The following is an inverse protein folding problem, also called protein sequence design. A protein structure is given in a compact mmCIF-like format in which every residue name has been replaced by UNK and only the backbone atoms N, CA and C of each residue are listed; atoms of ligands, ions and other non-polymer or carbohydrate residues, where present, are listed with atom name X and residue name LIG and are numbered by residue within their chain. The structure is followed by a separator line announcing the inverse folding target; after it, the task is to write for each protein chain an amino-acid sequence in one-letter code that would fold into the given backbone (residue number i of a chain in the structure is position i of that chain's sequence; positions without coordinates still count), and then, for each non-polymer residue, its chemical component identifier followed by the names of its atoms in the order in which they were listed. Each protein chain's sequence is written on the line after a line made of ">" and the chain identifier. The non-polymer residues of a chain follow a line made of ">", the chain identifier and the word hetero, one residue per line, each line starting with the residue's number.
data_IF_998713492169
#
_entry.id   IF_998713492169
#
_cell.length_a   1.000
_cell.length_b   1.000
_cell.length_c   1.000
_cell.angle_alpha   90.00
_cell.angle_beta   90.00
_cell.angle_gamma   90.00
#
_symmetry.space_group_name_H-M   'P 1'
#
loop_
_entity.id
_entity.type
_entity.pdbx_description
1 polymer ?
#
# COMPACT_ATOMS: atom_id res chain seq x y z
N UNK A 1 27.38 -35.12 27.87
CA UNK A 1 26.06 -34.64 27.61
C UNK A 1 26.62 -34.12 26.11
N UNK A 2 27.90 -34.25 25.70
CA UNK A 2 27.56 -33.68 24.52
C UNK A 2 28.01 -34.09 23.17
N UNK A 3 26.60 -35.54 23.03
CA UNK A 3 26.65 -36.12 21.76
C UNK A 3 25.42 -35.27 20.71
N UNK A 4 24.51 -34.68 21.73
CA UNK A 4 23.39 -34.34 21.27
C UNK A 4 23.23 -33.30 20.20
N UNK A 5 24.25 -32.65 20.40
CA UNK A 5 23.97 -31.08 20.09
C UNK A 5 24.89 -31.36 18.35
N UNK A 6 25.82 -32.23 18.38
CA UNK A 6 26.15 -32.64 16.77
C UNK A 6 24.91 -33.70 16.13
N UNK A 7 24.14 -34.16 16.64
CA UNK A 7 23.41 -35.47 16.52
C UNK A 7 21.55 -34.17 15.48
N UNK A 8 21.71 -32.88 16.46
CA UNK A 8 20.60 -32.13 16.39
C UNK A 8 21.08 -31.72 15.09
N UNK A 9 22.36 -30.61 14.95
CA UNK A 9 23.11 -29.82 13.71
C UNK A 9 22.92 -30.88 12.80
N UNK A 10 23.39 -31.88 12.56
CA UNK A 10 23.59 -32.93 11.32
C UNK A 10 22.05 -33.37 10.71
N UNK A 11 21.13 -33.78 11.84
CA UNK A 11 19.49 -33.85 11.40
C UNK A 11 19.13 -32.39 10.72
N UNK A 12 19.07 -31.27 11.34
CA UNK A 12 18.39 -29.99 10.77
C UNK A 12 19.50 -29.96 9.63
N UNK A 13 21.11 -30.16 9.25
CA UNK A 13 21.22 -29.87 8.17
C UNK A 13 20.54 -30.69 6.72
N UNK A 14 20.53 -32.14 7.32
CA UNK A 14 20.10 -33.40 6.17
C UNK A 14 18.75 -32.77 5.72
N UNK A 15 17.92 -32.52 6.87
CA UNK A 15 16.60 -32.17 6.81
C UNK A 15 15.93 -30.81 6.38
N UNK A 16 17.20 -29.92 6.13
CA UNK A 16 17.05 -28.44 5.52
C UNK A 16 16.28 -27.75 7.22
N UNK A 17 16.09 -28.26 7.88
CA UNK A 17 15.67 -27.50 8.92
C UNK A 17 16.24 -26.00 9.33
N UNK A 18 16.08 -25.41 9.45
CA UNK A 18 16.63 -24.17 10.13
C UNK A 18 15.59 -23.65 11.08
N UNK A 19 16.24 -22.45 12.12
CA UNK A 19 15.53 -21.84 12.88
C UNK A 19 15.17 -20.22 12.30
N UNK A 20 13.87 -20.39 12.43
CA UNK A 20 13.07 -19.28 11.55
C UNK A 20 12.31 -17.92 12.87
N UNK A 21 12.39 -16.72 12.26
CA UNK A 21 11.85 -15.82 13.23
C UNK A 21 10.34 -16.15 13.37
N UNK A 22 9.36 -16.37 14.19
CA UNK A 22 8.29 -16.74 14.11
C UNK A 22 7.28 -15.79 13.17
N UNK A 23 6.81 -15.47 12.46
CA UNK A 23 5.74 -14.53 11.85
C UNK A 23 4.64 -14.43 11.95
N UNK A 24 3.93 -15.50 12.59
CA UNK A 24 2.49 -15.66 13.11
C UNK A 24 1.77 -16.32 14.02
N UNK A 25 1.20 -15.63 15.17
CA UNK A 25 0.14 -16.63 16.30
C UNK A 25 -0.68 -16.72 15.32
N UNK A 26 -1.02 -18.08 16.11
CA UNK A 26 -2.33 -18.82 15.45
C UNK A 26 -3.43 -19.27 16.44
N UNK A 27 -4.83 -19.32 16.60
CA UNK A 27 -5.36 -20.23 17.29
C UNK A 27 -5.34 -21.32 17.28
N UNK A 28 -6.09 -22.17 18.00
CA UNK A 28 -6.54 -23.43 17.62
C UNK A 28 -7.80 -23.89 16.82
N UNK A 29 -8.41 -22.47 17.43
CA UNK A 29 -9.90 -22.36 16.60
C UNK A 29 -9.25 -21.81 14.98
N UNK A 30 -8.46 -20.92 14.92
CA UNK A 30 -8.19 -20.90 13.29
C UNK A 30 -7.24 -22.44 12.68
N UNK A 31 -7.16 -22.94 13.66
CA UNK A 31 -6.45 -24.48 12.63
C UNK A 31 -7.33 -25.33 12.69
N UNK A 32 -8.51 -25.45 13.65
CA UNK A 32 -9.53 -26.49 13.16
C UNK A 32 -10.73 -26.14 12.11
N UNK A 33 -11.13 -24.68 11.72
CA UNK A 33 -11.72 -23.85 10.70
C UNK A 33 -11.03 -23.88 9.18
N UNK A 34 -9.38 -23.85 9.39
CA UNK A 34 -8.94 -23.80 8.34
C UNK A 34 -9.19 -24.31 6.99
N UNK A 35 -9.80 -25.32 7.10
CA UNK A 35 -10.82 -26.19 5.64
C UNK A 35 -11.99 -25.48 5.07
N UNK A 36 -12.99 -24.99 6.45
CA UNK A 36 -14.12 -23.99 6.15
C UNK A 36 -13.86 -22.78 5.53
N UNK A 37 -12.36 -22.64 5.87
CA UNK A 37 -12.12 -21.00 5.92
C UNK A 37 -11.61 -20.50 4.03
N UNK A 38 -10.84 -22.17 4.11
CA UNK A 38 -10.58 -22.08 2.44
C UNK A 38 -11.84 -22.34 1.31
N UNK A 39 -13.04 -23.27 1.68
CA UNK A 39 -14.61 -23.69 1.24
C UNK A 39 -14.68 -22.22 1.02
N UNK A 40 -14.97 -21.19 2.27
CA UNK A 40 -15.62 -19.91 2.15
C UNK A 40 -14.82 -18.96 1.40
N UNK A 41 -13.52 -18.84 1.10
CA UNK A 41 -12.40 -18.47 0.20
C UNK A 41 -12.58 -18.72 -1.75
N UNK A 42 -12.59 -19.77 -1.57
CA UNK A 42 -12.81 -20.72 -3.06
C UNK A 42 -14.27 -19.93 -3.73
N UNK A 43 -15.13 -20.14 -2.61
CA UNK A 43 -16.72 -19.95 -3.42
C UNK A 43 -17.06 -18.85 -3.95
N UNK A 44 -16.10 -17.21 -2.67
CA UNK A 44 -16.25 -16.39 -3.00
C UNK A 44 -15.46 -15.90 -4.05
N UNK A 45 -14.66 -16.31 -4.19
CA UNK A 45 -13.51 -16.24 -5.91
C UNK A 45 -14.20 -16.85 -7.14
N UNK A 46 -14.67 -17.82 -6.86
CA UNK A 46 -15.83 -18.21 -7.82
C UNK A 46 -16.98 -17.61 -8.45
N UNK A 47 -17.31 -16.96 -7.22
CA UNK A 47 -18.62 -15.80 -7.74
C UNK A 47 -18.08 -14.58 -8.18
N UNK A 48 -16.57 -13.98 -7.60
CA UNK A 48 -16.15 -13.09 -8.28
C UNK A 48 -15.62 -12.89 -9.68
N UNK A 49 -15.17 -14.30 -10.02
CA UNK A 49 -14.84 -14.70 -11.33
C UNK A 49 -16.32 -14.38 -12.21
N UNK A 50 -17.17 -15.32 -11.81
CA UNK A 50 -18.25 -14.92 -12.76
C UNK A 50 -18.64 -13.42 -13.04
N UNK A 51 -18.53 -12.50 -12.03
CA UNK A 51 -18.34 -10.90 -12.18
C UNK A 51 -17.37 -10.95 -13.51
N UNK A 52 -16.39 -10.89 -12.81
CA UNK A 52 -15.55 -10.26 -13.92
C UNK A 52 -15.83 -10.81 -15.52
N UNK A 53 -16.27 -12.08 -15.81
CA UNK A 53 -16.83 -12.78 -17.17
C UNK A 53 -17.69 -12.09 -17.51
N UNK A 54 -18.65 -11.28 -16.53
CA UNK A 54 -20.24 -10.64 -16.92
C UNK A 54 -19.96 -9.38 -17.21
N UNK A 55 -19.14 -8.41 -16.34
CA UNK A 55 -18.91 -6.98 -16.50
C UNK A 55 -17.42 -6.41 -16.78
N UNK A 56 -16.36 -7.57 -16.88
CA UNK A 56 -15.24 -7.25 -17.10
C UNK A 56 -14.31 -7.14 -16.40
N UNK A 57 -12.81 -7.03 -16.92
CA UNK A 57 -11.57 -7.06 -15.48
C UNK A 57 -11.46 -5.68 -15.05
N UNK A 58 -12.02 -4.64 -15.74
CA UNK A 58 -12.26 -2.68 -15.58
C UNK A 58 -12.94 -2.72 -14.56
N UNK A 59 -14.34 -3.10 -14.51
CA UNK A 59 -15.49 -3.07 -14.05
C UNK A 59 -15.04 -3.66 -12.48
N UNK A 60 -14.21 -4.52 -12.14
CA UNK A 60 -14.12 -4.96 -10.99
C UNK A 60 -12.95 -4.48 -10.22
N UNK A 61 -13.19 -4.36 -8.80
CA UNK A 61 -12.38 -3.53 -7.76
C UNK A 61 -11.95 -4.21 -6.72
N UNK A 62 -11.04 -3.59 -5.66
CA UNK A 62 -10.55 -4.06 -4.82
C UNK A 62 -10.43 -2.88 -3.93
N UNK A 63 -10.48 -2.75 -2.58
CA UNK A 63 -10.69 -1.53 -1.99
C UNK A 63 -10.31 -2.42 -0.28
N UNK A 64 -9.13 -1.79 0.12
CA UNK A 64 -9.19 -2.15 1.94
C UNK A 64 -7.93 -0.97 2.39
N UNK A 65 -7.98 -0.43 3.96
CA UNK A 65 -7.40 0.17 4.18
C UNK A 65 -6.00 -0.52 5.58
N UNK A 66 -4.79 -0.08 5.15
CA UNK A 66 -3.83 0.28 5.63
C UNK A 66 -2.97 0.80 6.13
N UNK A 67 -2.55 0.95 7.85
CA UNK A 67 -1.72 1.68 8.65
C UNK A 67 -0.40 1.84 8.00
N UNK A 68 0.35 3.04 7.98
CA UNK A 68 1.48 3.39 7.56
C UNK A 68 2.23 4.05 9.26
N UNK A 69 3.47 3.69 9.18
CA UNK A 69 4.13 4.40 10.34
C UNK A 69 4.28 5.72 9.73
N UNK A 70 4.56 6.88 10.75
CA UNK A 70 5.11 7.94 9.92
C UNK A 70 6.60 7.86 9.06
N UNK A 71 7.01 7.13 9.76
CA UNK A 71 8.70 6.67 9.84
C UNK A 71 8.53 5.33 9.50
N UNK A 72 8.80 4.43 8.69
CA UNK A 72 9.51 3.15 8.16
C UNK A 72 10.34 2.90 7.80
N UNK A 73 11.38 2.09 8.50
CA UNK A 73 12.31 1.36 8.52
C UNK A 73 12.85 0.08 7.82
N UNK A 74 14.13 -0.29 7.71
CA UNK A 74 14.57 -1.71 7.89
C UNK A 74 14.70 -2.05 9.22
N UNK A 75 13.72 -3.78 9.68
CA UNK A 75 14.21 -4.09 10.67
C UNK A 75 15.27 -4.93 10.73
N UNK A 76 16.30 -4.82 9.78
CA UNK A 76 17.79 -5.02 9.84
C UNK A 76 18.84 -4.15 9.26
N UNK A 77 20.05 -4.12 9.31
CA UNK A 77 21.18 -3.33 9.42
C UNK A 77 21.85 -4.11 9.07
N UNK A 78 23.43 -4.17 8.32
CA UNK A 78 24.80 -4.48 8.53
C UNK A 78 25.18 -3.88 9.67
N UNK A 79 25.66 -5.16 10.20
CA UNK A 79 26.77 -4.83 11.44
C UNK A 79 27.72 -6.05 11.77
N UNK A 80 28.81 -6.05 12.34
CA UNK A 80 29.78 -6.65 12.85
C UNK A 80 29.18 -8.19 13.46
N UNK A 81 29.89 -9.38 12.92
CA UNK A 81 29.37 -10.63 13.56
C UNK A 81 29.56 -10.54 15.19
N UNK A 82 28.75 -10.63 16.39
CA UNK A 82 28.91 -11.04 17.72
C UNK A 82 28.31 -9.61 18.25
N UNK A 83 27.42 -8.52 17.32
CA UNK A 83 26.91 -7.52 18.08
C UNK A 83 25.78 -7.90 18.78
N UNK A 84 26.10 -7.55 20.19
CA UNK A 84 24.37 -7.44 20.60
C UNK A 84 23.36 -6.49 20.81
N UNK A 85 23.64 -5.70 20.67
CA UNK A 85 22.98 -4.12 20.03
C UNK A 85 23.62 -3.42 18.69
N UNK A 86 22.50 -2.97 17.96
CA UNK A 86 22.49 -2.72 16.66
C UNK A 86 21.63 -1.33 16.75
N UNK A 87 22.27 0.12 16.58
CA UNK A 87 21.22 1.06 17.16
C UNK A 87 21.05 1.69 15.21
N UNK A 88 20.36 2.39 14.99
CA UNK A 88 19.92 3.06 13.83
C UNK A 88 19.27 4.14 14.04
N UNK A 89 19.51 5.33 13.17
CA UNK A 89 19.07 6.74 13.19
C UNK A 89 17.94 6.99 12.80
N UNK A 90 16.61 7.20 13.37
CA UNK A 90 15.76 7.61 13.05
C UNK A 90 15.09 9.19 13.43
N UNK A 91 14.44 10.11 12.95
CA UNK A 91 13.53 11.24 13.00
C UNK A 91 13.50 11.82 13.90
N UNK A 92 12.56 10.97 14.49
CA UNK A 92 12.10 10.57 15.95
C UNK A 92 11.14 9.37 16.23
N UNK A 93 11.11 9.24 17.63
CA UNK A 93 11.47 8.16 17.90
C UNK A 93 9.67 7.72 17.69
N UNK A 94 8.63 8.89 18.58
CA UNK A 94 7.59 8.81 18.12
C UNK A 94 6.57 8.60 16.53
N UNK A 95 7.25 9.22 15.88
CA UNK A 95 6.79 8.64 14.63
C UNK A 95 7.10 7.27 13.95
N UNK A 96 7.67 6.31 14.50
CA UNK A 96 8.14 4.92 14.95
C UNK A 96 6.53 4.25 15.16
N UNK A 97 5.73 4.97 16.05
CA UNK A 97 4.70 4.50 16.69
C UNK A 97 3.48 4.99 16.02
N UNK A 98 3.87 6.20 15.82
CA UNK A 98 2.67 7.03 15.04
C UNK A 98 2.38 6.55 13.86
N UNK A 99 1.05 6.82 13.63
CA UNK A 99 0.82 6.24 12.04
C UNK A 99 -0.85 7.17 11.56
N UNK A 100 -0.72 6.77 10.31
CA UNK A 100 -1.62 7.36 9.59
C UNK A 100 -2.12 6.16 8.42
N UNK A 101 -3.46 6.51 7.91
CA UNK A 101 -4.39 5.07 7.15
C UNK A 101 -4.30 5.57 5.77
N UNK A 102 -4.20 4.44 5.15
CA UNK A 102 -4.27 4.97 3.42
C UNK A 102 -5.43 3.95 3.21
N UNK A 103 -5.96 3.98 2.18
CA UNK A 103 -7.19 3.05 1.43
C UNK A 103 -7.66 3.43 -0.08
N UNK A 104 -6.09 2.56 -1.12
CA UNK A 104 -6.42 2.66 -2.47
C UNK A 104 -7.57 1.65 -3.00
N UNK A 105 -7.91 2.05 -4.26
CA UNK A 105 -8.53 1.01 -5.01
C UNK A 105 -7.79 0.68 -6.46
N UNK A 106 -7.61 -1.02 -6.22
CA UNK A 106 -7.52 -1.44 -8.08
C UNK A 106 -8.00 -2.07 -8.50
N UNK A 107 -8.29 -1.89 -9.64
CA UNK A 107 -8.84 -2.88 -10.42
C UNK A 107 -8.92 -4.21 -10.76
N UNK A 108 -9.23 -5.32 -11.43
CA UNK A 108 -9.14 -6.84 -11.36
C UNK A 108 -8.18 -6.42 -13.13
N UNK A 109 -7.88 -5.69 -13.75
CA UNK A 109 -7.66 -4.97 -14.71
C UNK A 109 -6.19 -4.01 -14.46
N UNK A 110 -5.73 -4.37 -13.38
CA UNK A 110 -4.59 -3.68 -12.62
C UNK A 110 -4.33 -2.18 -12.57
N UNK A 111 -4.97 -1.73 -12.66
CA UNK A 111 -5.48 -0.26 -12.81
C UNK A 111 -5.54 0.42 -11.26
N UNK A 112 -4.43 1.14 -10.88
CA UNK A 112 -4.55 2.27 -9.16
C UNK A 112 -5.04 3.20 -9.46
N UNK A 113 -6.52 3.14 -9.08
CA UNK A 113 -7.50 4.32 -9.31
C UNK A 113 -7.01 5.91 -8.37
N UNK A 114 -7.86 6.82 -9.12
CA UNK A 114 -7.55 8.10 -8.77
C UNK A 114 -8.33 8.77 -8.07
N UNK A 115 -8.54 9.76 -6.99
CA UNK A 115 -7.73 9.74 -5.84
C UNK A 115 -7.57 8.80 -4.45
N UNK A 116 -6.54 8.55 -4.08
CA UNK A 116 -6.20 8.02 -3.01
C UNK A 116 -6.53 9.06 -1.41
N UNK A 117 -7.59 8.02 -1.25
CA UNK A 117 -7.59 8.06 0.33
C UNK A 117 -6.49 8.41 1.61
N UNK A 118 -6.31 8.88 2.14
CA UNK A 118 -5.37 8.97 3.51
C UNK A 118 -6.54 9.78 4.38
N UNK A 119 -5.98 8.83 5.98
CA UNK A 119 -6.78 9.64 6.90
C UNK A 119 -5.75 9.90 7.93
N UNK A 120 -5.27 10.98 8.17
CA UNK A 120 -4.62 11.23 9.46
C UNK A 120 -5.09 11.85 10.42
N UNK A 121 -4.55 11.54 11.83
CA UNK A 121 -4.66 11.36 13.04
C UNK A 121 -4.57 12.58 13.75
N UNK A 122 -5.90 13.67 14.03
CA UNK A 122 -5.81 14.94 14.46
C UNK A 122 -6.52 14.08 16.08
N UNK A 123 -6.18 15.05 16.95
CA UNK A 123 -6.92 15.36 18.51
C UNK A 123 -8.11 15.47 18.31
N UNK A 124 -8.89 16.37 17.53
CA UNK A 124 -10.31 16.31 17.80
C UNK A 124 -11.24 16.05 16.17
N UNK A 125 -10.25 14.93 15.87
CA UNK A 125 -10.18 14.69 14.26
C UNK A 125 -10.82 15.56 13.05
N UNK A 126 -10.48 16.51 13.49
CA UNK A 126 -10.50 17.85 12.24
C UNK A 126 -8.57 18.67 12.48
N UNK A 127 -8.41 19.27 11.27
CA UNK A 127 -7.53 20.33 11.10
C UNK A 127 -8.58 21.80 11.66
N UNK A 128 -7.52 22.57 12.48
CA UNK A 128 -7.70 23.75 12.70
C UNK A 128 -7.91 24.78 11.27
N UNK A 129 -8.82 25.58 11.24
CA UNK A 129 -8.91 26.44 9.92
C UNK A 129 -7.83 27.19 9.25
N UNK A 130 -7.16 27.22 10.36
CA UNK A 130 -5.49 28.04 9.54
C UNK A 130 -4.62 26.79 9.03
N UNK A 131 -4.76 25.83 9.67
CA UNK A 131 -3.93 24.67 9.19
C UNK A 131 -4.58 24.14 7.96
N UNK A 132 -5.68 23.93 8.02
CA UNK A 132 -6.40 23.50 6.50
C UNK A 132 -5.84 24.47 5.37
N UNK A 133 -6.18 26.38 5.57
CA UNK A 133 -5.47 26.65 4.62
C UNK A 133 -4.09 26.75 3.96
N UNK A 134 -3.45 26.12 4.70
CA UNK A 134 -1.57 26.30 4.47
C UNK A 134 -1.62 24.48 4.07
N UNK A 135 -2.40 23.59 4.00
CA UNK A 135 -2.01 22.41 4.03
C UNK A 135 -2.14 21.62 2.16
N UNK A 136 -0.74 21.55 1.71
CA UNK A 136 -1.02 21.12 -0.02
C UNK A 136 -1.58 20.31 -0.22
N UNK A 137 -2.35 20.68 -1.56
CA UNK A 137 -3.55 20.51 -2.51
C UNK A 137 -3.23 19.29 -3.39
N UNK A 138 -2.98 18.13 -3.63
CA UNK A 138 -3.36 17.67 -4.78
C UNK A 138 -4.19 16.67 -5.99
N UNK A 139 -4.64 16.58 -6.88
CA UNK A 139 -5.96 16.22 -7.17
C UNK A 139 -6.02 14.54 -7.12
N UNK A 140 -4.84 14.35 -6.90
CA UNK A 140 -4.71 12.35 -6.77
C UNK A 140 -4.95 11.66 -5.30
N UNK A 141 -5.05 12.98 -4.71
CA UNK A 141 -5.30 12.31 -3.01
C UNK A 141 -6.52 13.35 -2.36
N UNK A 142 -7.26 12.38 -1.46
CA UNK A 142 -8.29 12.96 -0.94
C UNK A 142 -7.44 12.85 0.75
N UNK A 143 -7.64 14.18 1.30
CA UNK A 143 -7.32 13.82 3.10
C UNK A 143 -8.33 13.73 3.80
N UNK A 144 -8.95 13.08 4.33
CA UNK A 144 -9.98 13.22 5.87
C UNK A 144 -8.79 13.19 6.80
N UNK A 145 -9.32 13.45 8.16
CA UNK A 145 -8.96 13.24 9.34
C UNK A 145 -9.65 12.60 10.42
N UNK A 146 -9.08 11.41 11.22
CA UNK A 146 -10.04 11.19 12.66
C UNK A 146 -9.15 11.00 13.78
N UNK A 147 -9.86 10.59 15.48
CA UNK A 147 -9.23 10.66 16.20
C UNK A 147 -8.03 9.88 16.21
N UNK A 148 -8.44 8.64 15.63
CA UNK A 148 -7.31 7.86 15.82
C UNK A 148 -6.52 7.14 14.90
N UNK A 149 -6.76 8.32 13.71
CA UNK A 149 -5.92 7.88 12.02
C UNK A 149 -6.80 6.67 11.96
N UNK A 150 -7.64 6.24 11.63
CA UNK A 150 -8.30 4.99 11.28
C UNK A 150 -9.63 5.53 9.98
N UNK A 151 -10.11 4.71 9.61
CA UNK A 151 -10.80 4.58 8.85
C UNK A 151 -12.21 4.03 9.62
N UNK A 152 -13.37 5.24 10.22
CA UNK A 152 -14.38 5.18 10.62
C UNK A 152 -15.60 5.09 9.29
N UNK A 153 -16.96 4.79 9.72
CA UNK A 153 -18.06 4.44 9.25
C UNK A 153 -18.11 5.78 8.00
N UNK A 154 -18.19 6.98 9.07
CA UNK A 154 -18.43 8.03 8.71
C UNK A 154 -17.62 8.55 6.90
N UNK A 155 -16.24 8.22 7.78
CA UNK A 155 -15.18 8.35 6.23
C UNK A 155 -15.39 7.22 5.50
N UNK A 156 -15.72 6.05 5.42
CA UNK A 156 -16.30 4.85 4.61
C UNK A 156 -16.87 5.84 3.25
N UNK A 157 -17.95 6.52 4.36
CA UNK A 157 -19.21 6.53 3.64
C UNK A 157 -18.46 7.69 2.24
N UNK A 158 -18.29 8.85 3.37
CA UNK A 158 -17.24 9.57 2.26
C UNK A 158 -16.48 9.07 1.11
N UNK A 159 -15.65 8.31 1.37
CA UNK A 159 -14.71 7.75 0.85
C UNK A 159 -15.44 7.20 -0.46
N UNK A 160 -16.68 6.50 -0.05
CA UNK A 160 -17.30 5.70 -1.27
C UNK A 160 -18.06 6.93 -2.17
N UNK A 161 -18.45 8.00 -1.58
CA UNK A 161 -19.53 8.99 -2.12
C UNK A 161 -18.17 9.95 -3.47
N UNK A 162 -17.16 10.39 -2.82
CA UNK A 162 -16.41 11.21 -3.59
C UNK A 162 -15.18 10.75 -4.07
N UNK A 163 -15.13 9.57 -3.55
CA UNK A 163 -13.73 8.63 -4.70
C UNK A 163 -14.39 7.59 -5.71
N UNK A 164 -15.27 6.38 -4.77
CA UNK A 164 -15.50 5.14 -5.84
C UNK A 164 -16.37 5.84 -6.52
N UNK A 165 -17.56 6.15 -6.03
CA UNK A 165 -18.88 6.51 -7.08
C UNK A 165 -18.32 7.84 -8.47
N UNK A 166 -17.09 8.51 -8.31
CA UNK A 166 -17.07 9.56 -9.20
C UNK A 166 -16.13 9.08 -10.25
N UNK A 167 -15.17 7.67 -9.85
CA UNK A 167 -14.04 7.55 -10.60
C UNK A 167 -14.29 5.89 -11.04
N UNK A 168 -16.13 5.28 -10.76
CA UNK A 168 -15.99 3.81 -11.60
C UNK A 168 -16.63 4.31 -12.37
N UNK A 169 -17.00 3.25 -13.47
CA UNK A 169 -17.83 2.93 -14.45
C UNK A 169 -19.55 2.59 -14.09
N UNK A 170 -20.66 2.78 -15.10
CA UNK A 170 -21.71 2.54 -14.63
C UNK A 170 -22.29 1.14 -14.08
N UNK A 171 -21.64 0.08 -14.57
CA UNK A 171 -21.83 -1.20 -13.73
C UNK A 171 -20.74 -1.35 -12.88
N UNK A 172 -20.23 -1.57 -12.06
CA UNK A 172 -19.38 -2.19 -11.11
C UNK A 172 -19.61 -2.93 -9.84
N UNK A 173 -18.54 -3.58 -9.50
CA UNK A 173 -18.18 -4.57 -8.34
C UNK A 173 -17.11 -4.13 -7.68
N UNK A 174 -17.40 -3.17 -6.23
CA UNK A 174 -16.54 -3.29 -5.51
C UNK A 174 -16.23 -4.61 -4.74
N UNK A 175 -15.19 -5.05 -4.29
CA UNK A 175 -14.51 -5.85 -3.17
C UNK A 175 -14.20 -5.40 -2.31
N UNK A 176 -14.61 -5.50 -0.85
CA UNK A 176 -14.63 -4.97 0.63
C UNK A 176 -14.16 -5.57 1.13
N UNK A 177 -14.16 -5.13 2.66
CA UNK A 177 -13.16 -6.27 3.64
C UNK A 177 -14.94 -6.36 4.59
N UNK A 178 -15.20 -7.65 4.98
CA UNK A 178 -15.70 -7.36 6.08
C UNK A 178 -15.11 -7.57 7.19
N UNK A 179 -15.59 -5.92 8.34
CA UNK A 179 -15.59 -5.76 9.99
C UNK A 179 -16.61 -5.41 10.21
N UNK A 180 -16.85 -5.81 11.77
CA UNK A 180 -17.62 -5.42 13.00
C UNK A 180 -18.59 -4.26 12.08
N UNK A 181 -17.98 -3.20 11.41
CA UNK A 181 -18.14 -1.65 11.55
C UNK A 181 -18.88 -1.72 10.17
N UNK A 182 -19.06 -2.58 9.61
CA UNK A 182 -19.19 -2.94 7.89
C UNK A 182 -21.05 -3.10 8.22
N UNK A 183 -21.37 -3.87 8.79
CA UNK A 183 -22.52 -4.22 9.22
C UNK A 183 -23.55 -3.37 9.56
N UNK A 184 -23.05 -1.70 9.75
CA UNK A 184 -23.45 -1.50 10.16
C UNK A 184 -23.57 -0.56 8.68
N UNK A 185 -22.32 -0.40 8.35
CA UNK A 185 -22.36 0.60 6.51
C UNK A 185 -22.91 -0.36 5.64
N UNK A 186 -22.92 -1.56 5.52
CA UNK A 186 -24.29 -1.59 4.26
C UNK A 186 -25.69 -0.97 3.55
N UNK A 187 -26.02 -0.85 5.18
CA UNK A 187 -27.48 -0.06 4.72
C UNK A 187 -27.75 1.20 4.59
N UNK A 188 -26.18 1.72 4.95
CA UNK A 188 -26.04 3.21 4.71
C UNK A 188 -25.65 3.08 3.10
N UNK A 189 -24.31 2.26 2.88
CA UNK A 189 -24.04 2.04 1.50
C UNK A 189 -25.79 1.76 0.20
N UNK A 190 -26.20 0.73 0.19
CA UNK A 190 -27.59 0.65 0.25
C UNK A 190 -28.66 2.28 0.31
N UNK A 191 -28.92 2.59 1.26
CA UNK A 191 -29.68 4.36 1.23
C UNK A 191 -28.66 5.34 0.70
N UNK A 192 -27.68 4.97 -0.12
CA UNK A 192 -26.68 6.56 -0.41
C UNK A 192 -27.34 6.35 -2.38
N UNK A 193 -27.18 7.95 -2.72
CA UNK A 193 -27.39 8.27 -4.12
C UNK A 193 -26.65 7.64 -4.90
N UNK A 194 -26.52 6.65 -6.08
CA UNK A 194 -25.53 5.86 -6.70
C UNK A 194 -25.52 6.60 -7.62
N UNK A 195 -26.14 7.92 -8.12
CA UNK A 195 -26.22 8.77 -9.18
C UNK A 195 -26.19 7.80 -10.35
N UNK A 196 -27.56 6.92 -10.64
CA UNK A 196 -28.04 6.38 -11.41
C UNK A 196 -26.77 4.85 -12.00
N UNK A 197 -25.65 4.73 -10.87
CA UNK A 197 -25.04 3.72 -11.33
C UNK A 197 -25.04 2.31 -10.31
N UNK A 198 -25.29 1.20 -10.80
CA UNK A 198 -25.14 0.04 -10.59
C UNK A 198 -24.04 -0.72 -9.79
N UNK A 199 -23.93 -0.47 -8.69
CA UNK A 199 -23.15 -0.76 -7.79
C UNK A 199 -23.48 -2.09 -7.32
N UNK A 200 -22.41 -3.13 -7.02
CA UNK A 200 -22.83 -4.68 -6.05
C UNK A 200 -21.20 -4.20 -5.14
N UNK A 201 -21.97 -4.28 -3.91
CA UNK A 201 -20.50 -4.26 -3.16
C UNK A 201 -20.43 -5.87 -2.44
N UNK A 202 -19.44 -6.60 -2.83
CA UNK A 202 -19.11 -8.25 -2.27
C UNK A 202 -18.38 -8.17 -1.15
N UNK A 203 -18.69 -8.85 0.01
CA UNK A 203 -17.71 -8.65 1.14
C UNK A 203 -16.81 -9.73 1.46
N UNK A 204 -15.44 -9.50 1.99
CA UNK A 204 -14.25 -10.93 1.22
C UNK A 204 -14.79 -11.36 2.57
N UNK A 205 -14.45 -12.56 2.99
CA UNK A 205 -15.55 -13.61 3.80
C UNK A 205 -14.23 -13.09 5.38
N UNK A 206 -14.70 -12.77 6.17
CA UNK A 206 -13.29 -13.11 7.74
C UNK A 206 -12.65 -14.24 7.87
N UNK A 207 -11.63 -13.52 8.58
CA UNK A 207 -10.32 -14.97 7.72
C UNK A 207 -9.42 -15.07 6.68
N UNK A 208 -10.20 -14.77 5.98
CA UNK A 208 -9.50 -15.15 4.26
C UNK A 208 -8.86 -14.03 3.89
N UNK A 209 -8.68 -12.82 4.85
CA UNK A 209 -8.09 -11.50 3.97
C UNK A 209 -6.42 -12.03 3.48
N UNK A 210 -5.74 -13.18 4.21
CA UNK A 210 -4.34 -12.87 3.68
C UNK A 210 -4.49 -13.76 2.44
N UNK A 211 -5.69 -14.63 2.08
CA UNK A 211 -5.53 -15.47 1.06
C UNK A 211 -6.29 -14.88 -0.16
N UNK A 212 -7.41 -14.18 -0.45
CA UNK A 212 -8.07 -13.83 -1.13
C UNK A 212 -8.06 -12.44 -0.82
N UNK A 213 -7.28 -11.39 -0.50
CA UNK A 213 -7.47 -9.80 -0.66
C UNK A 213 -6.56 -9.18 -1.70
N UNK A 214 -6.22 -8.90 -2.73
CA UNK A 214 -5.34 -8.68 -3.38
C UNK A 214 -4.48 -7.39 -2.93
N UNK A 215 -4.91 -6.25 -2.44
CA UNK A 215 -4.11 -5.59 -1.41
C UNK A 215 -3.25 -6.33 -0.41
N UNK A 216 -3.73 -6.91 0.08
CA UNK A 216 -3.15 -7.91 1.45
C UNK A 216 -1.99 -8.66 0.88
N UNK A 217 -2.32 -9.56 0.11
CA UNK A 217 -1.86 -10.56 -0.84
C UNK A 217 -0.38 -10.32 -1.41
N UNK A 218 -0.38 -9.24 -1.94
CA UNK A 218 0.17 -8.61 -2.88
C UNK A 218 0.56 -7.50 -2.52
N UNK A 219 -0.43 -6.59 -3.13
CA UNK A 219 -0.15 -4.75 -2.64
C UNK A 219 0.87 -3.97 -2.12
N UNK A 220 0.28 -4.04 -0.64
CA UNK A 220 0.71 -3.16 0.11
C UNK A 220 2.03 -3.29 0.59
N UNK A 221 2.78 -4.75 0.62
CA UNK A 221 3.92 -4.62 0.46
C UNK A 221 5.18 -4.25 -0.41
N UNK A 222 4.95 -4.07 -1.72
CA UNK A 222 5.78 -3.23 -2.30
C UNK A 222 5.47 -1.37 -1.96
N UNK A 223 4.42 -1.24 -1.71
CA UNK A 223 3.78 -0.05 -1.03
C UNK A 223 5.20 0.40 0.04
N UNK A 224 4.49 -0.68 0.84
CA UNK A 224 5.31 -0.56 2.12
C UNK A 224 6.63 0.00 2.10
N UNK A 225 7.57 -1.04 0.97
CA UNK A 225 9.29 -1.03 0.64
C UNK A 225 9.31 0.31 -0.31
N UNK A 226 8.74 0.48 -0.75
CA UNK A 226 8.45 2.06 -1.65
C UNK A 226 9.16 2.99 -0.63
N UNK A 227 8.07 3.54 0.40
CA UNK A 227 7.74 4.34 1.46
C UNK A 227 9.12 4.22 1.91
N UNK A 228 9.79 3.08 2.43
CA UNK A 228 10.84 2.88 3.57
C UNK A 228 12.00 2.85 2.41
N UNK A 229 12.25 2.64 1.25
CA UNK A 229 13.49 2.96 0.67
C UNK A 229 13.75 4.84 0.18
N UNK A 230 12.33 5.32 0.29
CA UNK A 230 12.53 6.57 0.38
C UNK A 230 12.87 7.38 1.45
N UNK A 231 12.84 6.84 2.60
CA UNK A 231 12.97 7.12 3.99
C UNK A 231 14.47 6.88 4.09
N UNK A 232 15.05 5.65 3.74
CA UNK A 232 16.44 5.57 4.03
C UNK A 232 17.10 6.30 3.04
N UNK A 233 16.52 6.61 2.25
CA UNK A 233 17.54 7.29 1.56
C UNK A 233 17.77 9.11 2.10
N UNK A 234 16.56 9.18 2.29
CA UNK A 234 16.73 10.68 3.14
C UNK A 234 17.27 10.56 3.90
N UNK A 235 17.47 9.84 4.90
CA UNK A 235 18.29 9.66 6.16
C UNK A 235 19.91 9.61 5.68
N UNK A 236 19.97 8.79 4.89
CA UNK A 236 21.39 8.37 4.67
C UNK A 236 22.27 9.05 3.87
N UNK A 237 21.05 10.25 3.05
CA UNK A 237 22.34 11.25 2.34
C UNK A 237 21.81 12.45 2.96
N UNK A 238 21.34 12.75 4.45
CA UNK A 238 21.19 13.57 5.81
C UNK A 238 20.38 14.55 4.60
N UNK A 239 19.29 14.89 3.98
CA UNK A 239 18.48 15.73 3.07
C UNK A 239 17.42 16.11 4.42
N UNK A 240 17.41 17.03 4.50
CA UNK A 240 16.95 18.14 5.83
C UNK A 240 14.92 18.51 5.05
N UNK A 241 14.41 16.97 4.97
CA UNK A 241 13.31 16.68 4.66
C UNK A 241 12.53 15.99 5.84
N UNK A 242 11.54 16.46 6.65
CA UNK A 242 11.05 15.85 7.73
C UNK A 242 10.02 15.38 7.35
N UNK A 243 9.55 13.82 7.63
CA UNK A 243 8.61 12.92 6.65
C UNK A 243 7.82 13.24 7.74
N UNK A 244 7.49 13.41 8.99
CA UNK A 244 6.38 13.63 9.79
C UNK A 244 5.35 14.34 9.70
N UNK A 245 5.91 15.73 8.86
CA UNK A 245 5.33 16.69 8.74
C UNK A 245 3.53 16.46 7.78
N UNK A 246 2.91 16.91 8.02
CA UNK A 246 1.22 16.83 7.55
C UNK A 246 1.19 17.46 6.19
N UNK A 247 2.12 18.06 5.59
CA UNK A 247 2.35 18.22 4.01
C UNK A 247 3.67 17.55 3.58
N UNK A 248 4.84 16.82 4.29
CA UNK A 248 5.72 15.90 3.43
C UNK A 248 4.95 14.63 3.45
N UNK A 249 3.84 13.92 4.48
CA UNK A 249 3.21 12.91 4.32
C UNK A 249 2.40 13.41 2.71
N UNK A 250 1.49 14.36 2.77
CA UNK A 250 0.65 14.55 1.28
C UNK A 250 1.71 14.51 0.36
N UNK A 251 2.86 15.33 0.38
CA UNK A 251 3.77 15.33 -0.98
C UNK A 251 4.55 14.10 -1.54
N UNK A 252 4.63 13.25 -0.19
CA UNK A 252 5.12 12.28 -0.52
C UNK A 252 4.02 11.10 -1.03
N UNK A 253 2.83 10.78 -0.40
CA UNK A 253 2.00 9.94 -1.01
C UNK A 253 1.43 10.38 -1.81
N UNK A 254 1.25 11.81 -2.37
CA UNK A 254 1.28 12.16 -3.76
C UNK A 254 1.73 11.27 -4.86
N UNK A 255 3.49 11.64 -4.42
CA UNK A 255 4.30 10.63 -5.16
C UNK A 255 4.45 9.63 -5.55
N UNK A 256 4.00 8.64 -4.63
CA UNK A 256 4.10 7.46 -4.39
C UNK A 256 2.69 7.02 -5.30
N UNK A 257 1.41 7.39 -4.61
CA UNK A 257 0.43 7.22 -5.49
C UNK A 257 0.82 7.28 -6.89
N UNK A 258 1.27 8.54 -7.54
CA UNK A 258 1.37 8.81 -8.73
C UNK A 258 2.91 8.22 -9.57
N UNK A 259 3.64 7.50 -9.15
CA UNK A 259 4.66 6.22 -9.58
C UNK A 259 3.84 4.84 -9.64
N UNK A 260 3.02 4.91 -8.85
CA UNK A 260 2.13 3.73 -8.50
C UNK A 260 1.37 3.67 -9.53
N UNK A 261 0.66 4.39 -10.19
CA UNK A 261 -0.47 5.05 -11.24
C UNK A 261 0.22 4.55 -12.68
N UNK A 262 1.56 4.76 -12.50
CA UNK A 262 1.94 4.34 -14.37
C UNK A 262 1.76 2.81 -14.90
N UNK A 263 1.72 2.70 -15.84
CA UNK A 263 1.32 1.40 -16.98
C UNK A 263 2.39 0.72 -16.66
N UNK A 264 3.32 1.15 -16.01
CA UNK A 264 4.48 -0.05 -16.37
C UNK A 264 4.06 -0.79 -15.27
N UNK A 265 3.28 -0.39 -13.87
CA UNK A 265 3.04 -1.41 -12.61
C UNK A 265 1.92 -2.00 -12.66
N UNK A 266 1.32 -2.21 -14.29
CA UNK A 266 0.06 -2.66 -14.37
C UNK A 266 -0.22 -4.29 -13.95
N UNK A 267 0.85 -4.56 -14.57
CA UNK A 267 1.34 -6.09 -13.78
C UNK A 267 1.42 -6.60 -12.45
N UNK A 268 1.92 -5.64 -11.74
CA UNK A 268 1.78 -5.69 -10.33
C UNK A 268 0.46 -5.93 -9.53
N UNK A 269 -0.35 -5.26 -9.99
CA UNK A 269 -1.88 -5.17 -9.60
C UNK A 269 -2.40 -6.36 -10.46
N UNK A 270 -2.63 -7.06 -11.13
CA UNK A 270 -3.00 -7.84 -11.84
C UNK A 270 -2.09 -9.34 -11.34
N UNK A 271 -1.21 -9.22 -10.75
CA UNK A 271 -0.43 -10.14 -9.97
C UNK A 271 -0.72 -10.41 -8.73
N UNK A 272 -1.33 -9.09 -8.55
CA UNK A 272 -2.15 -9.33 -7.00
C UNK A 272 -3.15 -10.12 -7.51
N UNK A 273 -4.31 -9.72 -8.19
CA UNK A 273 -5.32 -10.54 -8.48
C UNK A 273 -5.14 -11.90 -8.84
N UNK A 274 -4.35 -12.00 -9.49
CA UNK A 274 -3.95 -13.47 -9.91
C UNK A 274 -3.58 -14.42 -8.76
N UNK A 275 -2.80 -14.00 -7.79
CA UNK A 275 -2.61 -14.79 -7.01
C UNK A 275 -3.43 -14.57 -5.91
N UNK A 276 -4.28 -13.47 -5.78
CA UNK A 276 -5.43 -14.33 -4.69
C UNK A 276 -6.58 -14.88 -5.59
N UNK A 277 -6.15 -15.44 -6.80
CA UNK A 277 -6.91 -16.57 -7.83
C UNK A 277 -8.10 -15.74 -8.23
N UNK A 278 -8.29 -14.65 -8.33
CA UNK A 278 -9.56 -14.29 -9.47
C UNK A 278 -9.50 -14.40 -10.56
N UNK A 279 -7.63 -13.93 -10.77
CA UNK A 279 -7.42 -14.44 -12.33
C UNK A 279 -6.85 -15.72 -12.56
N UNK A 280 -6.93 -16.39 -13.67
CA UNK A 280 -6.66 -17.22 -13.98
C UNK A 280 -5.27 -17.70 -14.36
N UNK A 281 -4.88 -16.59 -15.58
CA UNK A 281 -3.62 -16.37 -16.49
C UNK A 281 -2.53 -15.33 -15.87
N UNK A 282 -1.31 -15.86 -15.47
CA UNK A 282 -0.67 -15.19 -14.76
C UNK A 282 0.00 -14.04 -15.56
N UNK A 283 -0.08 -12.87 -14.79
CA UNK A 283 0.57 -11.84 -15.83
C UNK A 283 1.84 -11.55 -16.20
N UNK A 284 2.34 -11.10 -17.30
CA UNK A 284 4.12 -11.35 -17.24
C UNK A 284 5.14 -10.61 -16.24
N UNK A 285 6.68 -10.97 -15.98
CA UNK A 285 6.86 -10.49 -14.68
C UNK A 285 6.70 -8.98 -15.43
N UNK A 286 6.81 -8.18 -14.02
CA UNK A 286 7.11 -6.79 -13.95
C UNK A 286 8.25 -6.37 -12.77
N UNK A 287 9.08 -5.56 -13.25
CA UNK A 287 9.91 -5.13 -12.01
C UNK A 287 8.73 -4.37 -10.84
N UNK A 288 9.35 -4.25 -9.75
CA UNK A 288 8.72 -4.11 -8.72
C UNK A 288 8.88 -2.64 -8.29
N UNK A 289 8.01 -1.39 -7.83
CA UNK A 289 8.23 -0.40 -7.65
C UNK A 289 9.69 0.02 -7.10
N UNK A 290 10.12 -0.72 -6.11
CA UNK A 290 11.39 -0.23 -5.69
C UNK A 290 12.25 -0.48 -6.50
N UNK A 291 12.72 -1.77 -6.94
CA UNK A 291 13.89 -1.83 -8.20
C UNK A 291 13.93 -0.65 -9.28
N UNK A 292 12.54 -0.76 -10.06
CA UNK A 292 12.72 0.16 -11.23
C UNK A 292 13.35 1.89 -10.82
N UNK A 293 12.44 1.93 -9.69
CA UNK A 293 12.69 3.55 -8.90
C UNK A 293 14.51 4.02 -8.26
N UNK A 294 14.96 2.58 -8.04
CA UNK A 294 15.88 3.26 -6.90
C UNK A 294 17.21 2.07 -7.35
N UNK A 295 16.94 1.47 -8.44
CA UNK A 295 18.27 1.03 -8.80
C UNK A 295 18.16 1.65 -10.40
N UNK A 296 19.76 1.15 -10.83
CA UNK A 296 20.13 1.87 -12.28
C UNK A 296 19.90 2.99 -12.34
N UNK A 297 19.94 3.69 -11.33
CA UNK A 297 19.57 5.33 -11.68
C UNK A 297 21.07 5.67 -12.25
N UNK A 298 21.12 6.85 -12.94
CA UNK A 298 22.41 7.87 -13.47
C UNK A 298 22.99 8.22 -12.23
N UNK A 299 24.16 8.39 -12.42
CA UNK A 299 24.93 8.53 -11.20
C UNK A 299 24.98 9.96 -10.90
N UNK A 300 24.69 10.96 -11.92
CA UNK A 300 24.11 12.21 -11.14
C UNK A 300 23.35 12.72 -12.45
N UNK A 301 22.70 14.12 -11.55
CA UNK A 301 21.33 14.56 -12.00
C UNK A 301 21.57 15.69 -12.38
N UNK A 302 21.89 15.82 -14.03
CA UNK A 302 22.06 17.23 -15.33
C UNK A 302 21.67 18.65 -14.33
N UNK A 303 20.69 18.46 -13.88
CA UNK A 303 19.80 19.60 -13.35
C UNK A 303 20.42 20.19 -12.36
N UNK A 304 21.39 19.68 -11.46
CA UNK A 304 21.84 20.31 -10.06
C UNK A 304 22.88 19.57 -9.36
N UNK A 305 23.80 18.45 -10.49
CA UNK A 305 25.14 18.06 -10.17
C UNK A 305 24.90 16.84 -8.70
N UNK A 306 23.75 16.77 -8.03
CA UNK A 306 23.76 15.80 -7.11
C UNK A 306 23.18 14.32 -7.78
N UNK A 307 23.60 13.74 -6.36
CA UNK A 307 23.63 11.88 -6.81
C UNK A 307 22.02 11.83 -7.40
N UNK A 308 21.82 11.07 -8.56
CA UNK A 308 20.64 10.66 -9.34
C UNK A 308 19.84 9.51 -8.66
N UNK A 309 19.05 9.09 -7.67
CA UNK A 309 18.59 8.16 -6.46
C UNK A 309 17.39 7.18 -7.02
N UNK A 310 16.67 8.61 -7.65
CA UNK A 310 15.22 8.02 -7.79
C UNK A 310 15.20 8.18 -9.89
N UNK A 311 14.44 7.38 -10.34
CA UNK A 311 13.79 7.20 -11.45
C UNK A 311 12.20 6.85 -11.85
N UNK A 312 11.70 8.24 -12.05
CA UNK A 312 10.36 7.85 -12.80
C UNK A 312 9.70 7.12 -13.24
N UNK A 313 8.87 6.48 -13.20
CA UNK A 313 8.01 6.07 -13.64
C UNK A 313 7.57 5.71 -14.73
N UNK A 314 7.15 6.78 -14.93
CA UNK A 314 6.40 7.62 -16.13
C UNK A 314 7.48 7.96 -17.49
N UNK A 315 8.07 8.74 -17.09
CA UNK A 315 9.32 9.56 -18.16
C UNK A 315 10.55 9.07 -18.08
N UNK A 316 10.89 7.90 -17.66
CA UNK A 316 12.10 6.88 -16.93
C UNK A 316 13.45 7.99 -16.89
N UNK A 317 13.21 9.00 -16.36
CA UNK A 317 14.38 10.37 -16.57
C UNK A 317 14.79 10.00 -14.42
N UNK A 318 16.12 9.90 -14.82
CA UNK A 318 16.43 9.73 -13.72
C UNK A 318 16.91 11.24 -12.57
N UNK A 319 17.09 11.46 -11.38
CA UNK A 319 16.49 12.73 -10.55
C UNK A 319 16.83 12.26 -9.35
N UNK A 320 17.32 13.18 -9.03
CA UNK A 320 18.33 13.73 -7.51
C UNK A 320 16.52 13.67 -6.40
N UNK A 321 16.57 13.52 -5.10
CA UNK A 321 15.27 12.94 -4.07
C UNK A 321 14.70 14.91 -4.27
N UNK A 322 15.42 15.51 -3.88
CA UNK A 322 15.21 17.03 -3.76
C UNK A 322 13.85 17.46 -5.18
N UNK A 323 14.69 17.09 -5.77
CA UNK A 323 13.94 17.54 -7.42
C UNK A 323 13.05 16.93 -7.92
N UNK A 324 13.18 15.34 -7.26
CA UNK A 324 11.40 14.44 -7.42
C UNK A 324 10.87 15.28 -5.84
N UNK A 325 11.07 15.55 -5.00
CA UNK A 325 10.04 16.12 -4.19
C UNK A 325 9.83 17.78 -4.04
N UNK A 326 10.68 18.35 -4.34
CA UNK A 326 10.49 20.01 -4.05
C UNK A 326 11.60 20.56 -5.11
N UNK A 327 11.26 20.52 -6.65
CA UNK A 327 12.43 21.01 -7.59
C UNK A 327 12.05 22.42 -7.27
N UNK A 328 13.68 22.96 -7.04
CA UNK A 328 13.58 24.31 -6.65
C UNK A 328 13.44 25.14 -5.43
N UNK A 329 13.01 24.02 -4.53
CA UNK A 329 12.41 24.67 -3.31
C UNK A 329 11.31 25.77 -3.63
N UNK A 330 10.14 25.24 -4.97
CA UNK A 330 9.27 26.09 -4.92
C UNK A 330 7.87 25.68 -5.25
N UNK A 331 8.04 24.13 -4.27
CA UNK A 331 6.71 24.01 -3.50
C UNK A 331 6.15 22.87 -4.91
N UNK A 332 6.51 22.94 -6.18
CA UNK A 332 5.87 22.26 -6.63
C UNK A 332 6.59 20.48 -7.21
N UNK A 333 5.69 19.56 -7.19
CA UNK A 333 6.67 18.11 -7.08
C UNK A 333 6.65 17.51 -8.44
N UNK A 334 7.77 16.94 -8.68
CA UNK A 334 7.69 15.91 -9.85
C UNK A 334 6.63 15.27 -10.20
N UNK A 335 5.55 15.86 -10.73
CA UNK A 335 4.54 14.94 -11.32
C UNK A 335 4.61 14.86 -12.75
N UNK A 336 4.68 13.55 -13.38
CA UNK A 336 4.62 13.20 -14.48
C UNK A 336 3.53 12.19 -14.78
N UNK A 337 2.82 12.64 -16.03
CA UNK A 337 1.85 11.58 -16.82
C UNK A 337 2.09 10.87 -18.11
N UNK A 338 3.13 11.34 -18.56
CA UNK A 338 3.81 11.17 -19.59
C UNK A 338 5.02 9.82 -19.33
N UNK A 339 4.04 8.73 -20.35
CA UNK A 339 4.63 7.52 -20.33
C UNK A 339 5.68 7.33 -21.32
N UNK A 340 6.86 6.29 -20.82
CA UNK A 340 7.71 6.21 -22.07
C UNK A 340 8.12 5.01 -21.68
N UNK A 341 8.12 3.88 -22.76
CA UNK A 341 8.70 2.66 -22.46
C UNK A 341 9.74 2.11 -21.97
#
# INVERSE_FOLDING_TARGET
>A
FFSLSKWIYNFKRRHCIVSRKINKFVTQSQIANKEELRGNANEFVEKVKTKIVLIGEDNVYNSDQSGFNLEMHAGRTLSFKGTLKVETLAQSLNSLTHSYTIQPIISASGHLMSPLLIVLKEKDGKFGPKIEKKLYKANNILVLTSTSGKLTSELAIRWFEQIYLPNTNEKSVLLFLESLYLLSIEKKFNTIDKRGKEVNILKIPAGTTGIIQPLDVYTFRPWKNFLKRFSDVLIRYNYDINLHLRNNIKKILTLIHNQFSSLRFVNLFKYAWYKSGYIEEKPPKCETPVNFCFTNCETIYDCCHDIAIFRCAWCTKSMCIQHFFDPNNSGSLHYCTNYQQ
#
